data_IF_583875482090
#
_entry.id   IF_583875482090
#
_cell.length_a   1.000
_cell.length_b   1.000
_cell.length_c   1.000
_cell.angle_alpha   90.00
_cell.angle_beta   90.00
_cell.angle_gamma   90.00
#
_symmetry.space_group_name_H-M   'P 1'
#
loop_
_entity.id
_entity.type
_entity.pdbx_description
1 polymer ?
#
# COMPACT_ATOMS: atom_id res chain seq x y z
N UNK A 1 -23.91 -26.39 -1.05
CA UNK A 1 -24.86 -25.47 -0.35
C UNK A 1 -24.16 -23.77 0.01
N UNK A 2 -23.69 -22.75 -0.55
CA UNK A 2 -23.33 -21.75 -0.11
C UNK A 2 -23.52 -21.16 0.89
N UNK A 3 -22.25 -21.46 1.89
CA UNK A 3 -22.04 -20.41 2.77
C UNK A 3 -22.31 -18.96 3.09
N UNK A 4 -22.10 -18.43 1.88
CA UNK A 4 -22.63 -16.85 1.87
C UNK A 4 -23.62 -16.73 1.12
N UNK A 5 -24.25 -15.49 1.74
CA UNK A 5 -25.28 -14.88 1.89
C UNK A 5 -24.84 -13.43 0.97
N UNK A 6 -25.47 -13.07 -0.14
CA UNK A 6 -25.16 -11.68 -0.44
C UNK A 6 -25.49 -10.20 1.26
N UNK A 7 -26.15 -11.01 2.00
CA UNK A 7 -26.87 -10.28 3.16
C UNK A 7 -26.56 -10.89 4.35
N UNK A 8 -26.27 -9.97 5.30
CA UNK A 8 -25.90 -10.36 6.69
C UNK A 8 -24.68 -9.79 7.13
N UNK A 9 -24.63 -10.16 8.15
CA UNK A 9 -23.07 -10.03 9.05
C UNK A 9 -21.91 -10.89 8.56
N UNK A 10 -21.15 -10.08 8.61
CA UNK A 10 -19.56 -11.00 8.53
C UNK A 10 -18.17 -10.71 8.99
N UNK A 11 -17.80 -11.36 9.54
CA UNK A 11 -16.32 -11.23 9.69
C UNK A 11 -15.39 -11.96 8.77
N UNK A 12 -14.78 -10.71 8.23
CA UNK A 12 -13.61 -10.47 7.24
C UNK A 12 -12.23 -10.38 7.73
N UNK A 13 -11.25 -11.45 7.54
CA UNK A 13 -9.76 -10.80 7.52
C UNK A 13 -9.07 -10.71 6.48
N UNK A 14 -9.03 -9.13 6.18
CA UNK A 14 -7.92 -8.32 5.15
C UNK A 14 -6.56 -8.60 5.42
N UNK A 15 -6.01 -9.32 4.78
CA UNK A 15 -4.40 -9.33 4.73
C UNK A 15 -3.81 -8.65 4.12
N UNK A 16 -2.26 -8.15 4.10
CA UNK A 16 -1.13 -7.25 2.97
C UNK A 16 -0.58 -7.51 4.01
N UNK A 17 0.88 -7.52 2.97
CA UNK A 17 2.16 -7.15 2.60
C UNK A 17 2.90 -6.10 1.70
N UNK A 18 3.49 -4.73 1.83
CA UNK A 18 3.69 -3.97 0.84
C UNK A 18 4.61 -4.60 0.29
N UNK A 19 5.52 -3.47 -1.03
CA UNK A 19 6.34 -4.02 -1.54
C UNK A 19 7.45 -3.05 -0.99
N UNK A 20 7.47 -2.83 0.67
CA UNK A 20 8.40 -2.40 1.61
C UNK A 20 9.06 -3.90 2.30
N UNK A 21 8.23 -4.99 2.15
CA UNK A 21 8.59 -6.06 2.67
C UNK A 21 9.15 -6.41 4.05
N UNK A 22 8.54 -5.38 4.82
CA UNK A 22 8.81 -5.00 6.27
C UNK A 22 7.41 -5.78 7.30
N UNK A 23 6.67 -6.12 6.74
CA UNK A 23 5.68 -7.19 7.88
C UNK A 23 4.58 -7.51 7.23
N UNK A 24 3.88 -8.72 7.93
CA UNK A 24 2.73 -9.17 7.43
C UNK A 24 1.36 -8.78 8.34
N UNK A 25 0.47 -7.79 7.61
CA UNK A 25 -0.32 -7.28 8.33
C UNK A 25 -1.71 -8.11 8.11
N UNK A 26 -2.79 -8.00 9.24
CA UNK A 26 -3.98 -8.35 9.34
C UNK A 26 -4.82 -7.52 9.88
N UNK A 27 -5.91 -7.22 9.13
CA UNK A 27 -7.33 -6.53 9.87
C UNK A 27 -8.23 -7.15 9.78
N UNK A 28 -9.36 -7.22 10.87
CA UNK A 28 -10.33 -8.19 11.00
C UNK A 28 -11.43 -7.07 11.02
N UNK A 29 -12.36 -6.92 10.11
CA UNK A 29 -13.63 -6.06 9.84
C UNK A 29 -14.59 -6.67 10.37
N UNK A 30 -16.15 -6.09 11.00
CA UNK A 30 -17.42 -6.76 11.20
C UNK A 30 -18.15 -5.73 10.04
N UNK A 31 -18.71 -6.62 9.06
CA UNK A 31 -19.19 -6.24 7.37
C UNK A 31 -20.55 -6.19 7.51
N UNK A 32 -21.65 -5.29 7.71
CA UNK A 32 -23.02 -5.59 7.56
C UNK A 32 -23.00 -5.17 6.26
N UNK A 33 -23.63 -6.45 5.37
CA UNK A 33 -24.29 -5.97 4.09
C UNK A 33 -25.62 -6.37 3.54
N UNK A 34 -26.53 -5.37 3.14
CA UNK A 34 -27.99 -5.83 2.79
C UNK A 34 -28.21 -6.08 1.45
N UNK A 35 -29.30 -5.70 0.77
CA UNK A 35 -29.36 -5.57 -1.09
C UNK A 35 -29.13 -4.76 -1.68
N UNK A 36 -28.77 -3.82 -1.14
CA UNK A 36 -27.85 -2.42 -1.77
C UNK A 36 -26.33 -2.70 -1.25
N UNK A 37 -25.70 -3.05 -0.68
CA UNK A 37 -24.47 -3.79 -0.71
C UNK A 37 -23.56 -3.97 0.55
N UNK A 38 -22.88 -3.03 0.82
CA UNK A 38 -22.28 -2.88 2.22
C UNK A 38 -23.02 -1.98 2.62
N UNK A 39 -23.63 -1.47 4.17
CA UNK A 39 -24.19 -0.85 4.89
C UNK A 39 -23.92 -0.48 5.88
N UNK A 40 -22.86 -1.03 6.74
CA UNK A 40 -21.99 -0.88 7.66
C UNK A 40 -20.62 -1.47 8.01
N UNK A 41 -19.82 -0.81 8.87
CA UNK A 41 -18.17 -1.56 8.83
C UNK A 41 -17.63 -1.44 10.44
N UNK A 42 -17.19 -2.27 11.14
CA UNK A 42 -16.19 -1.96 12.10
C UNK A 42 -14.89 -2.90 12.17
N UNK A 43 -14.15 -2.21 11.79
CA UNK A 43 -12.69 -2.59 12.59
C UNK A 43 -12.26 -3.28 13.90
N UNK A 44 -12.77 -4.65 13.86
CA UNK A 44 -12.40 -5.38 15.66
C UNK A 44 -11.17 -5.13 16.24
N UNK A 45 -10.37 -5.40 14.77
CA UNK A 45 -8.76 -5.10 15.18
C UNK A 45 -7.99 -5.24 14.25
N UNK A 46 -6.20 -4.79 14.49
CA UNK A 46 -5.56 -5.31 13.29
C UNK A 46 -4.44 -5.87 14.42
N UNK A 47 -3.82 -6.40 13.77
CA UNK A 47 -1.99 -6.83 13.98
C UNK A 47 -1.25 -6.78 13.03
N UNK A 48 0.01 -6.91 13.61
CA UNK A 48 1.31 -6.96 12.72
C UNK A 48 2.01 -7.73 13.10
N UNK A 49 3.05 -8.36 12.53
CA UNK A 49 4.37 -8.98 12.50
C UNK A 49 6.07 -8.28 11.82
N UNK A 50 6.65 -8.54 12.13
CA UNK A 50 8.22 -8.93 11.14
C UNK A 50 8.02 -9.65 10.06
N UNK A 51 8.48 -9.31 8.68
CA UNK A 51 8.19 -10.16 7.81
C UNK A 51 9.43 -10.93 7.64
N UNK A 52 9.53 -12.58 8.13
CA UNK A 52 10.11 -13.48 8.21
C UNK A 52 11.18 -13.47 7.47
N UNK A 53 12.55 -13.23 7.72
CA UNK A 53 14.03 -12.64 7.03
C UNK A 53 14.24 -13.59 5.72
N UNK A 54 13.94 -14.94 6.34
CA UNK A 54 14.23 -15.66 5.28
C UNK A 54 13.63 -15.46 3.77
N UNK A 55 12.08 -15.37 4.12
CA UNK A 55 11.17 -15.06 3.21
C UNK A 55 11.05 -13.95 2.45
N UNK A 56 12.10 -12.69 3.08
CA UNK A 56 12.40 -11.52 2.99
C UNK A 56 13.24 -11.55 1.37
N UNK A 57 14.57 -12.27 2.13
CA UNK A 57 15.65 -12.41 1.44
C UNK A 57 15.58 -12.63 -0.27
N UNK A 58 14.49 -13.97 -0.18
CA UNK A 58 13.82 -14.28 -1.50
C UNK A 58 13.04 -13.80 -2.49
N UNK A 59 12.49 -13.13 -1.48
CA UNK A 59 11.51 -12.21 -2.27
C UNK A 59 12.24 -10.95 -3.07
N UNK A 60 13.00 -10.45 -2.15
CA UNK A 60 13.79 -9.44 -2.87
C UNK A 60 14.57 -9.84 -3.71
N UNK A 61 15.48 -10.82 -3.42
CA UNK A 61 16.03 -11.63 -4.95
C UNK A 61 15.40 -11.93 -6.27
N UNK A 62 14.53 -12.25 -6.02
CA UNK A 62 13.18 -12.27 -7.22
C UNK A 62 13.12 -10.57 -7.82
N UNK A 63 12.78 -10.23 -6.74
CA UNK A 63 12.34 -8.59 -7.31
C UNK A 63 13.28 -8.04 -7.94
N UNK A 64 14.75 -8.16 -7.55
CA UNK A 64 15.78 -7.60 -8.20
C UNK A 64 16.11 -8.40 -9.14
N UNK A 65 15.36 -9.04 -10.13
CA UNK A 65 15.28 -10.06 -10.79
C UNK A 65 16.75 -11.12 -11.23
N UNK A 66 16.94 -11.58 -9.55
CA UNK A 66 18.30 -12.34 -9.58
C UNK A 66 17.35 -13.76 -10.25
N UNK A 67 18.33 -15.15 -10.35
CA UNK A 67 17.57 -16.09 -11.27
C UNK A 67 17.59 -16.82 -10.12
N UNK A 68 16.53 -17.98 -10.04
CA UNK A 68 15.93 -19.22 -9.43
C UNK A 68 15.20 -19.99 -9.91
N UNK A 69 15.41 -20.99 -9.40
CA UNK A 69 14.84 -22.18 -10.05
C UNK A 69 13.12 -22.29 -9.88
N UNK A 70 12.80 -23.32 -10.35
CA UNK A 70 11.05 -23.19 -10.48
C UNK A 70 10.22 -23.52 -9.68
N UNK A 71 11.62 -24.66 -8.60
CA UNK A 71 11.51 -25.07 -7.43
C UNK A 71 11.50 -24.24 -6.28
N UNK A 72 12.24 -23.10 -6.31
CA UNK A 72 12.38 -22.14 -4.84
C UNK A 72 11.23 -21.21 -5.54
N UNK A 73 10.83 -20.45 -6.35
CA UNK A 73 10.19 -20.13 -6.62
C UNK A 73 8.26 -20.68 -6.30
N UNK A 74 8.48 -22.02 -6.32
CA UNK A 74 7.31 -22.97 -5.76
C UNK A 74 7.42 -23.06 -4.63
N UNK A 75 8.39 -22.74 -3.57
CA UNK A 75 9.05 -23.14 -2.10
C UNK A 75 8.13 -22.01 -1.72
N UNK A 76 8.90 -20.42 -2.63
CA UNK A 76 8.52 -18.92 -1.55
C UNK A 76 6.78 -19.06 -2.11
N UNK A 77 6.02 -19.15 -2.74
CA UNK A 77 4.93 -18.94 -3.21
C UNK A 77 3.83 -20.17 -2.15
N UNK A 78 4.48 -21.22 -1.81
CA UNK A 78 3.28 -21.46 -0.93
C UNK A 78 4.19 -21.73 0.53
N UNK A 79 5.37 -20.91 0.89
CA UNK A 79 5.89 -20.61 1.49
C UNK A 79 5.26 -19.45 2.50
N UNK A 80 5.23 -18.48 1.76
CA UNK A 80 4.59 -16.77 1.84
C UNK A 80 2.89 -16.99 2.50
N UNK A 81 1.81 -18.19 1.92
CA UNK A 81 0.97 -18.91 2.63
C UNK A 81 0.97 -19.13 3.73
N UNK A 82 2.20 -20.20 4.02
CA UNK A 82 2.37 -20.40 5.50
C UNK A 82 2.87 -19.53 6.27
N UNK A 83 3.46 -18.83 5.94
CA UNK A 83 3.52 -17.69 7.10
C UNK A 83 2.31 -17.09 7.40
N UNK A 84 1.86 -16.55 6.35
CA UNK A 84 0.45 -15.61 6.46
C UNK A 84 -0.47 -16.73 7.81
N UNK A 85 -0.59 -17.81 7.36
CA UNK A 85 -1.30 -18.65 7.93
C UNK A 85 -1.34 -19.06 9.78
N UNK A 86 0.53 -19.16 9.46
CA UNK A 86 0.99 -19.32 10.74
C UNK A 86 0.67 -17.85 11.90
N UNK A 87 1.09 -16.78 11.03
CA UNK A 87 0.84 -15.56 11.36
C UNK A 87 -0.70 -15.16 11.97
N UNK A 88 -1.59 -15.20 11.32
CA UNK A 88 -3.02 -15.48 11.62
C UNK A 88 -3.36 -16.06 12.94
N UNK A 89 -3.58 -17.55 12.75
CA UNK A 89 -3.04 -18.29 14.02
C UNK A 89 -2.74 -17.91 15.41
N UNK A 90 -1.77 -17.14 14.93
CA UNK A 90 -1.08 -16.89 16.43
C UNK A 90 -1.20 -15.29 16.68
N UNK A 91 -1.80 -14.53 16.25
CA UNK A 91 -2.11 -13.57 16.50
C UNK A 91 -3.81 -13.21 16.35
N UNK A 92 -4.55 -13.84 15.96
CA UNK A 92 -6.17 -13.41 15.93
C UNK A 92 -6.94 -14.92 16.87
N UNK A 93 -7.92 -14.53 17.62
CA UNK A 93 -8.30 -15.16 18.60
C UNK A 93 -9.24 -15.92 17.53
N UNK A 94 -9.93 -17.27 17.80
CA UNK A 94 -10.89 -17.83 17.30
C UNK A 94 -12.22 -17.47 17.73
N UNK A 95 -13.15 -17.87 17.11
CA UNK A 95 -13.09 -17.93 15.42
C UNK A 95 -12.71 -16.66 15.15
N UNK A 96 -11.85 -16.85 13.77
CA UNK A 96 -11.17 -15.96 13.43
C UNK A 96 -11.70 -15.00 12.54
N UNK A 97 -12.44 -15.18 11.28
CA UNK A 97 -13.27 -14.57 10.45
C UNK A 97 -13.75 -16.08 9.66
N UNK A 98 -14.70 -15.48 8.84
CA UNK A 98 -16.13 -15.75 7.86
C UNK A 98 -15.32 -16.22 6.55
N UNK A 99 -14.50 -15.21 6.47
CA UNK A 99 -13.64 -15.20 4.99
C UNK A 99 -12.39 -14.51 5.02
N UNK A 100 -11.36 -14.67 4.38
CA UNK A 100 -9.98 -14.12 4.06
C UNK A 100 -9.84 -13.75 2.78
N UNK A 101 -9.15 -11.96 3.09
CA UNK A 101 -9.06 -11.66 1.66
C UNK A 101 -7.20 -11.70 1.54
N UNK A 102 -6.86 -12.38 0.78
CA UNK A 102 -5.21 -12.69 0.48
C UNK A 102 -4.85 -12.10 -1.16
N UNK A 103 -3.98 -10.84 -0.56
CA UNK A 103 -3.27 -10.39 -1.60
C UNK A 103 -2.03 -11.14 -2.33
N UNK A 104 -1.16 -11.84 -1.42
CA UNK A 104 0.19 -12.00 -2.01
C UNK A 104 1.00 -11.22 -1.80
N UNK A 105 2.13 -11.02 -1.96
CA UNK A 105 3.44 -10.42 -1.79
C UNK A 105 3.54 -9.71 -3.78
N UNK A 106 3.61 -8.76 -4.27
CA UNK A 106 3.71 -8.29 -5.59
C UNK A 106 5.10 -8.90 -6.08
N UNK A 107 5.80 -9.19 -6.96
CA UNK A 107 6.97 -9.98 -7.57
C UNK A 107 6.90 -8.56 -8.86
N UNK A 108 6.01 -8.60 -9.51
CA UNK A 108 6.53 -8.28 -11.03
C UNK A 108 4.92 -7.31 -11.24
N UNK A 109 4.58 -6.14 -11.50
CA UNK A 109 3.29 -5.19 -12.41
C UNK A 109 4.06 -4.66 -13.40
N UNK A 110 2.98 -4.99 -14.57
CA UNK A 110 3.45 -4.41 -15.53
C UNK A 110 1.98 -3.97 -16.58
N UNK A 111 0.79 -3.47 -15.97
CA UNK A 111 -0.23 -3.28 -17.21
C UNK A 111 -0.21 -2.90 -18.04
N UNK A 112 0.76 -2.05 -18.26
CA UNK A 112 0.76 -1.25 -19.87
C UNK A 112 1.55 -1.90 -20.46
N UNK A 113 2.55 -2.56 -20.68
CA UNK A 113 3.99 -3.46 -21.41
C UNK A 113 3.23 -4.84 -21.35
N UNK A 114 3.06 -6.00 -20.93
CA UNK A 114 3.14 -7.00 -20.96
C UNK A 114 1.48 -7.33 -20.37
N UNK A 115 0.60 -6.42 -19.91
CA UNK A 115 -0.95 -6.86 -19.52
C UNK A 115 -0.72 -7.62 -18.37
N UNK A 116 0.15 -7.52 -16.90
CA UNK A 116 0.08 -8.73 -16.17
C UNK A 116 0.42 -7.50 -15.17
N UNK A 117 0.20 -8.91 -13.76
CA UNK A 117 0.45 -8.67 -12.26
C UNK A 117 0.37 -9.95 -12.06
N UNK A 118 1.41 -9.84 -10.87
CA UNK A 118 1.76 -11.09 -10.62
C UNK A 118 2.12 -10.50 -8.98
N UNK A 119 1.00 -11.79 -8.12
CA UNK A 119 1.57 -11.71 -6.46
C UNK A 119 1.59 -13.42 -6.46
N UNK A 120 3.25 -13.40 -5.69
CA UNK A 120 3.54 -14.83 -4.91
C UNK A 120 2.44 -15.21 -3.62
N UNK A 121 2.14 -16.20 -3.01
CA UNK A 121 1.66 -16.32 -1.67
C UNK A 121 0.61 -17.16 -2.56
N UNK A 122 0.40 -18.44 -2.72
CA UNK A 122 -0.88 -18.91 -3.13
C UNK A 122 -2.15 -18.80 -2.07
N UNK A 123 -3.34 -18.50 -2.52
CA UNK A 123 -4.98 -18.14 -1.72
C UNK A 123 -5.15 -19.76 -1.91
N UNK A 124 -4.86 -20.67 -2.36
CA UNK A 124 -5.40 -21.99 -2.32
C UNK A 124 -4.61 -22.96 -1.22
N UNK A 125 -3.18 -22.34 -1.58
CA UNK A 125 -2.54 -23.21 -0.03
C UNK A 125 -3.14 -22.10 1.25
N UNK A 126 -3.12 -21.04 1.24
CA UNK A 126 -3.43 -19.70 2.27
C UNK A 126 -4.68 -20.70 3.16
N UNK A 127 -5.85 -20.95 2.01
CA UNK A 127 -6.95 -21.14 2.58
C UNK A 127 -6.95 -22.78 2.91
N UNK A 128 -6.39 -23.44 3.04
CA UNK A 128 -5.82 -24.75 3.08
C UNK A 128 -5.42 -25.11 4.40
N UNK A 129 -4.29 -24.09 4.97
CA UNK A 129 -3.66 -24.15 5.83
C UNK A 129 -4.26 -23.22 7.05
N UNK A 130 -5.03 -22.02 7.10
CA UNK A 130 -5.90 -21.28 7.89
C UNK A 130 -6.71 -22.16 7.93
N UNK A 131 -7.90 -22.94 7.18
CA UNK A 131 -9.10 -23.09 7.01
C UNK A 131 -10.26 -22.00 7.17
N UNK A 132 -9.72 -21.23 6.18
CA UNK A 132 -10.84 -20.01 6.01
C UNK A 132 -10.90 -20.10 4.55
N UNK A 133 -12.09 -19.80 4.29
CA UNK A 133 -12.18 -19.63 2.82
C UNK A 133 -11.71 -18.06 2.20
N UNK A 134 -11.28 -18.31 1.22
CA UNK A 134 -10.53 -17.34 0.78
C UNK A 134 -10.74 -16.24 -0.36
N UNK A 135 -10.50 -15.24 -0.65
CA UNK A 135 -10.46 -14.50 -2.17
C UNK A 135 -9.19 -13.77 -1.99
N UNK A 136 -8.67 -14.52 -3.45
CA UNK A 136 -6.96 -13.52 -3.71
C UNK A 136 -7.27 -13.39 -4.82
N UNK A 137 -6.05 -12.78 -5.79
CA UNK A 137 -5.39 -12.50 -7.05
C UNK A 137 -6.54 -11.27 -7.75
N UNK A 138 -6.40 -10.15 -7.00
CA UNK A 138 -6.99 -9.15 -6.52
C UNK A 138 -6.78 -8.16 -7.76
N UNK A 139 -5.45 -8.20 -8.48
CA UNK A 139 -4.83 -7.02 -9.41
C UNK A 139 -5.02 -7.82 -10.86
N UNK A 140 -4.75 -8.94 -10.93
CA UNK A 140 -4.66 -9.84 -12.65
C UNK A 140 -6.30 -9.42 -13.21
N UNK A 141 -7.08 -9.94 -12.65
CA UNK A 141 -8.41 -9.75 -13.21
C UNK A 141 -8.93 -8.30 -13.99
N UNK A 142 -8.26 -7.09 -13.11
CA UNK A 142 -8.03 -5.79 -13.68
C UNK A 142 -7.47 -5.32 -14.37
N UNK A 143 -6.22 -5.66 -14.40
CA UNK A 143 -5.29 -5.90 -15.86
C UNK A 143 -6.31 -5.99 -16.74
N UNK A 144 -6.78 -7.76 -16.93
CA UNK A 144 -6.80 -8.71 -17.90
C UNK A 144 -8.57 -7.78 -18.50
N UNK A 145 -9.32 -6.84 -17.63
CA UNK A 145 -10.21 -6.11 -18.09
C UNK A 145 -9.91 -4.88 -18.42
N UNK A 146 -8.46 -4.58 -18.91
CA UNK A 146 -8.24 -3.21 -19.37
C UNK A 146 -7.77 -1.97 -18.28
N UNK A 147 -7.66 -2.89 -17.12
CA UNK A 147 -7.49 -2.14 -15.49
C UNK A 147 -6.20 -1.88 -15.28
N UNK A 148 -5.36 -1.18 -14.87
CA UNK A 148 -4.00 -1.03 -13.99
C UNK A 148 -3.60 -1.85 -12.94
N UNK A 149 -4.73 -2.58 -12.62
CA UNK A 149 -4.22 -3.23 -11.31
C UNK A 149 -3.87 -3.17 -9.94
N UNK A 150 -4.30 -1.61 -9.76
CA UNK A 150 -3.61 -0.61 -8.85
C UNK A 150 -3.94 0.85 -9.85
N UNK A 151 -4.09 1.64 -8.19
CA UNK A 151 -4.85 1.31 -7.03
C UNK A 151 -6.18 0.65 -7.03
N UNK A 152 -6.31 -0.37 -5.84
CA UNK A 152 -6.98 -0.73 -6.01
C UNK A 152 -7.92 -0.28 -4.79
N UNK A 153 -7.25 0.58 -3.78
CA UNK A 153 -7.81 1.14 -3.05
C UNK A 153 -9.13 2.06 -2.70
N UNK A 154 -9.08 3.05 -4.42
CA UNK A 154 -10.48 3.69 -4.30
C UNK A 154 -11.83 2.93 -4.18
N UNK A 155 -12.05 1.81 -4.79
CA UNK A 155 -13.18 1.11 -4.54
C UNK A 155 -13.14 0.52 -2.80
N UNK A 156 -12.64 0.49 -2.19
CA UNK A 156 -12.62 0.18 -0.60
C UNK A 156 -12.78 1.44 0.34
N UNK A 157 -12.17 2.40 -0.16
CA UNK A 157 -12.35 3.90 0.11
C UNK A 157 -13.72 4.39 0.26
N UNK A 158 -14.28 4.28 -1.44
CA UNK A 158 -16.06 4.48 -1.85
C UNK A 158 -16.93 4.07 -1.37
N UNK A 159 -16.58 2.05 -1.01
CA UNK A 159 -17.63 1.14 0.38
C UNK A 159 -17.63 1.38 1.79
N UNK A 160 -16.33 1.92 1.96
CA UNK A 160 -16.05 1.99 3.59
C UNK A 160 -16.54 3.71 3.91
N UNK A 161 -16.10 4.58 3.10
CA UNK A 161 -16.19 6.28 3.85
C UNK A 161 -16.91 6.61 2.68
N UNK A 162 -18.08 6.56 1.91
CA UNK A 162 -19.10 7.44 0.76
C UNK A 162 -19.69 7.79 2.07
N UNK A 163 -20.60 9.08 1.90
CA UNK A 163 -21.03 9.72 2.57
C UNK A 163 -21.99 10.31 1.31
N UNK A 164 -23.57 10.01 1.97
CA UNK A 164 -24.55 10.24 1.38
C UNK A 164 -24.70 12.30 1.20
N UNK A 165 -24.45 12.94 2.00
CA UNK A 165 -24.42 14.78 1.99
C UNK A 165 -23.07 14.95 1.95
N UNK A 166 -22.32 14.58 2.66
CA UNK A 166 -20.84 15.18 2.42
C UNK A 166 -19.73 14.33 1.03
N UNK A 167 -19.10 15.64 0.74
CA UNK A 167 -17.55 15.34 -0.03
C UNK A 167 -17.01 14.91 0.82
N UNK A 168 -16.00 13.83 0.30
CA UNK A 168 -15.06 12.96 1.18
C UNK A 168 -13.52 12.88 1.08
N UNK A 169 -12.30 13.32 0.93
CA UNK A 169 -11.26 13.23 0.75
C UNK A 169 -10.43 12.46 1.81
N UNK A 170 -10.13 10.91 1.58
CA UNK A 170 -9.25 10.32 1.96
C UNK A 170 -7.51 10.71 1.69
N UNK A 171 -6.74 11.39 2.24
CA UNK A 171 -5.16 11.11 1.65
C UNK A 171 -4.60 10.21 2.72
N UNK A 172 -3.76 9.29 1.54
CA UNK A 172 -2.74 8.46 2.10
C UNK A 172 -1.33 9.30 2.11
N UNK A 173 -0.79 9.20 3.07
CA UNK A 173 0.88 9.66 2.81
C UNK A 173 1.60 9.06 2.90
N UNK A 174 1.74 7.88 2.06
CA UNK A 174 3.09 6.82 2.30
C UNK A 174 4.50 7.36 1.11
N UNK A 175 5.18 6.84 0.74
CA UNK A 175 6.52 7.07 0.29
C UNK A 175 6.11 8.40 -0.96
N UNK A 176 4.96 7.99 -1.75
CA UNK A 176 3.81 9.10 -2.84
C UNK A 176 2.65 8.91 -1.84
N UNK A 177 2.32 9.81 -1.79
CA UNK A 177 1.11 10.50 -1.41
C UNK A 177 0.20 10.52 -2.47
N UNK A 178 -1.39 9.89 -1.84
CA UNK A 178 -2.42 9.79 -2.97
C UNK A 178 -3.24 10.03 -2.69
N UNK A 179 -5.11 10.96 -3.11
CA UNK A 179 -6.05 11.07 -2.85
C UNK A 179 -7.28 10.57 -3.27
N UNK A 180 -7.70 10.14 -2.38
CA UNK A 180 -9.57 9.68 -3.41
C UNK A 180 -10.31 10.65 -2.76
N UNK A 181 -11.29 10.99 -4.06
CA UNK A 181 -12.52 11.83 -3.67
C UNK A 181 -13.28 10.97 -4.28
N UNK A 182 -14.23 11.36 -2.61
CA UNK A 182 -15.54 10.66 -3.14
C UNK A 182 -17.09 11.81 -2.77
N UNK A 183 -17.48 12.18 -3.97
CA UNK A 183 -18.10 13.08 -3.84
C UNK A 183 -19.80 12.35 -3.59
N UNK A 184 -20.67 13.27 -2.79
CA UNK A 184 -22.01 12.98 -1.80
C UNK A 184 -22.72 12.02 -3.40
N UNK A 185 -23.62 10.84 -2.55
CA UNK A 185 -24.84 10.53 -2.87
C UNK A 185 -24.32 9.73 -4.52
N UNK A 186 -23.37 9.68 -5.05
CA UNK A 186 -22.93 9.20 -6.21
C UNK A 186 -22.31 7.72 -6.10
N UNK A 187 -22.22 6.38 -6.64
CA UNK A 187 -21.78 5.68 -6.24
C UNK A 187 -20.51 5.49 -7.20
N UNK A 188 -19.89 4.37 -7.34
CA UNK A 188 -18.37 4.13 -7.46
C UNK A 188 -18.02 5.16 -8.53
N UNK A 189 -19.13 5.30 -9.55
CA UNK A 189 -18.69 6.19 -10.88
C UNK A 189 -18.43 7.09 -10.60
N UNK A 190 -18.33 8.41 -9.54
CA UNK A 190 -18.45 9.39 -8.84
C UNK A 190 -16.58 9.05 -8.57
N UNK A 191 -16.38 8.48 -7.98
CA UNK A 191 -14.95 8.30 -7.41
C UNK A 191 -13.70 8.95 -8.38
N UNK A 192 -12.97 10.00 -7.68
CA UNK A 192 -11.80 10.15 -8.07
C UNK A 192 -10.47 10.07 -7.71
N UNK A 193 -9.20 9.32 -7.97
CA UNK A 193 -8.31 8.82 -7.17
C UNK A 193 -6.70 9.33 -8.13
N UNK A 194 -5.93 9.81 -7.76
CA UNK A 194 -4.78 10.66 -8.32
C UNK A 194 -3.65 10.67 -7.40
N UNK A 195 -2.92 10.81 -7.56
CA UNK A 195 -0.91 10.65 -7.19
C UNK A 195 -0.78 12.39 -6.81
N UNK A 196 -0.93 12.44 -5.72
CA UNK A 196 -0.86 13.86 -5.19
C UNK A 196 1.17 14.43 -5.47
N UNK A 197 1.84 13.76 -5.42
CA UNK A 197 3.25 13.63 -5.29
C UNK A 197 3.93 13.23 -4.41
N UNK A 198 5.36 13.44 -4.16
CA UNK A 198 6.34 12.60 -3.00
C UNK A 198 5.38 12.94 -1.59
N UNK A 199 5.11 11.75 -1.12
CA UNK A 199 4.92 11.75 0.46
C UNK A 199 6.31 11.85 1.13
N UNK A 200 6.80 10.31 1.73
CA UNK A 200 7.30 10.30 3.05
C UNK A 200 9.16 10.15 2.21
N UNK A 201 9.04 10.39 0.72
CA UNK A 201 9.72 9.03 -0.27
C UNK A 201 10.82 10.20 0.38
N UNK A 202 10.54 11.45 -0.36
CA UNK A 202 12.17 12.51 -0.24
C UNK A 202 12.50 12.79 1.52
N UNK A 203 11.33 13.14 2.18
CA UNK A 203 11.62 13.24 3.77
C UNK A 203 12.65 12.31 4.71
N UNK A 204 12.25 11.13 4.14
CA UNK A 204 13.13 9.69 4.37
C UNK A 204 14.44 9.82 4.18
N UNK A 205 14.75 10.31 2.71
CA UNK A 205 16.15 10.70 2.41
C UNK A 205 16.96 11.51 2.82
N UNK A 206 16.44 12.45 3.10
CA UNK A 206 16.78 13.56 3.69
C UNK A 206 16.60 13.16 5.15
N UNK A 207 16.43 12.51 5.69
CA UNK A 207 16.41 11.85 7.30
C UNK A 207 17.77 11.16 7.33
N UNK A 208 17.94 10.45 6.14
CA UNK A 208 19.23 8.92 6.09
C UNK A 208 20.54 10.24 6.10
N UNK A 209 20.06 11.24 5.11
CA UNK A 209 21.32 12.13 4.74
C UNK A 209 21.91 12.94 5.74
N UNK A 210 20.91 13.41 6.60
CA UNK A 210 21.30 14.21 7.58
C UNK A 210 21.62 13.27 9.36
N UNK A 211 21.11 12.24 9.29
CA UNK A 211 20.90 11.70 10.82
C UNK A 211 21.20 9.83 10.52
N UNK A 212 21.37 9.25 9.66
CA UNK A 212 21.68 8.04 9.71
C UNK A 212 20.23 7.39 9.64
N UNK A 213 19.52 8.40 10.03
CA UNK A 213 17.95 6.90 10.79
C UNK A 213 17.38 7.12 9.30
N UNK A 214 16.22 5.91 9.14
CA UNK A 214 15.45 5.73 8.16
C UNK A 214 14.13 6.31 7.75
N UNK A 215 13.45 7.66 8.49
CA UNK A 215 12.96 8.47 8.30
C UNK A 215 12.98 9.93 9.74
N UNK A 216 11.90 10.46 9.86
CA UNK A 216 11.84 12.10 10.30
C UNK A 216 11.22 11.44 11.29
N UNK A 217 11.51 10.62 12.60
CA UNK A 217 10.68 10.42 13.53
C UNK A 217 8.98 11.20 14.16
N UNK A 218 7.99 11.61 14.56
CA UNK A 218 7.39 12.42 14.53
C UNK A 218 7.70 14.22 14.21
N UNK A 219 8.16 13.85 13.09
CA UNK A 219 8.73 15.34 12.21
C UNK A 219 9.23 16.19 12.95
N UNK A 220 10.44 15.47 13.73
CA UNK A 220 11.08 16.04 15.35
C UNK A 220 12.51 16.84 13.94
N UNK A 221 13.08 16.14 13.33
CA UNK A 221 13.83 17.26 12.42
C UNK A 221 13.45 18.83 11.51
N UNK A 222 12.05 18.43 10.89
CA UNK A 222 11.62 19.11 10.08
C UNK A 222 10.91 20.22 11.02
N UNK A 223 10.28 19.80 12.41
CA UNK A 223 9.63 20.89 12.93
C UNK A 223 10.72 21.74 13.63
N UNK A 224 12.44 21.73 13.46
CA UNK A 224 13.24 22.39 13.51
C UNK A 224 13.99 23.01 13.07
N UNK A 225 13.20 22.82 11.38
CA UNK A 225 13.80 23.26 10.58
C UNK A 225 13.05 24.83 10.10
N UNK A 226 13.67 25.16 8.88
CA UNK A 226 12.97 26.56 8.63
C UNK A 226 13.10 25.99 6.97
N UNK A 227 11.62 26.07 6.57
CA UNK A 227 11.21 25.90 4.80
C UNK A 227 12.25 27.37 4.04
N UNK A 228 13.09 26.59 2.92
CA UNK A 228 13.67 27.66 2.20
C UNK A 228 12.64 27.92 1.03
N UNK A 229 12.07 28.91 0.38
CA UNK A 229 11.41 29.11 -0.12
C UNK A 229 11.41 29.24 -1.55
N UNK A 230 12.60 29.49 -2.06
CA UNK A 230 12.98 28.97 -3.42
C UNK A 230 13.38 27.98 -3.82
N UNK A 231 13.87 27.05 -2.79
CA UNK A 231 14.09 25.55 -3.06
C UNK A 231 13.15 24.86 -3.43
N UNK A 232 11.83 25.52 -2.28
CA UNK A 232 10.35 25.03 -2.65
C UNK A 232 9.50 25.27 -3.68
N UNK A 233 9.87 26.64 -3.99
CA UNK A 233 9.18 26.78 -5.75
C UNK A 233 9.73 26.41 -6.42
N UNK A 234 10.96 26.09 -6.38
CA UNK A 234 11.99 25.19 -7.91
C UNK A 234 11.61 24.08 -7.89
N UNK A 235 11.03 22.37 -6.68
CA UNK A 235 10.38 21.91 -6.64
C UNK A 235 9.24 21.76 -7.11
N UNK A 236 8.07 22.30 -6.70
CA UNK A 236 6.68 22.64 -6.85
C UNK A 236 6.88 23.05 -8.59
N UNK A 237 7.42 23.48 -9.25
CA UNK A 237 7.67 24.18 -10.64
C UNK A 237 8.03 22.56 -11.72
N UNK A 238 7.98 21.62 -10.88
CA UNK A 238 8.54 20.32 -11.75
C UNK A 238 6.94 19.86 -12.57
N UNK A 239 7.28 19.66 -13.86
CA UNK A 239 6.23 19.34 -14.92
C UNK A 239 5.06 19.03 -14.36
N UNK A 240 5.50 17.55 -13.69
CA UNK A 240 4.16 16.54 -12.99
C UNK A 240 3.56 17.07 -12.37
N UNK A 241 3.66 18.31 -11.65
CA UNK A 241 2.76 18.83 -10.42
C UNK A 241 1.57 19.17 -11.47
N UNK A 242 1.73 20.13 -12.76
CA UNK A 242 1.36 20.84 -13.10
C UNK A 242 -0.11 19.73 -14.16
N UNK A 243 0.00 18.48 -14.65
CA UNK A 243 -0.34 17.71 -15.05
C UNK A 243 -1.91 17.50 -14.38
N UNK A 244 -3.03 17.54 -15.11
CA UNK A 244 -4.34 17.55 -14.70
C UNK A 244 -4.17 15.47 -14.00
N UNK A 245 -5.27 15.27 -12.95
CA UNK A 245 -5.84 14.10 -13.09
C UNK A 245 -6.67 13.48 -13.90
N UNK A 246 -6.47 12.24 -13.95
CA UNK A 246 -6.17 11.36 -13.71
C UNK A 246 -4.17 11.10 -13.78
N UNK A 247 -3.54 11.00 -12.76
CA UNK A 247 -2.07 11.21 -12.50
C UNK A 247 -1.61 9.94 -11.46
N UNK A 248 -0.36 9.12 -12.07
CA UNK A 248 0.35 8.65 -11.20
C UNK A 248 1.71 8.45 -11.08
N UNK A 249 2.63 8.36 -10.06
CA UNK A 249 4.37 8.21 -10.12
C UNK A 249 4.66 7.88 -8.79
N UNK A 250 6.14 7.43 -8.83
CA UNK A 250 6.52 6.72 -8.24
C UNK A 250 7.76 7.50 -7.48
N UNK A 251 8.84 6.57 -7.47
CA UNK A 251 10.23 6.80 -7.29
C UNK A 251 11.14 7.32 -7.69
N UNK A 252 10.72 7.07 -9.20
CA UNK A 252 11.63 6.99 -10.59
C UNK A 252 11.59 8.28 -10.87
N UNK A 253 10.15 9.66 -10.50
CA UNK A 253 10.42 10.31 -10.56
C UNK A 253 10.86 11.61 -9.25
N UNK A 254 10.48 10.90 -8.36
CA UNK A 254 10.27 11.71 -7.05
C UNK A 254 11.34 10.58 -5.99
N UNK A 255 12.56 10.24 -6.74
CA UNK A 255 13.50 9.47 -5.86
C UNK A 255 14.65 10.79 -5.48
N UNK A 256 15.94 10.05 -5.17
CA UNK A 256 17.03 10.64 -4.44
C UNK A 256 17.55 10.98 -5.48
N UNK A 257 17.43 11.26 -6.61
CA UNK A 257 18.17 12.26 -8.08
C UNK A 257 17.16 13.45 -8.38
N UNK A 258 16.13 13.56 -7.70
CA UNK A 258 15.21 14.35 -7.37
C UNK A 258 15.84 15.23 -6.91
N UNK A 259 16.04 15.59 -5.24
CA UNK A 259 16.86 16.06 -4.36
C UNK A 259 17.98 16.68 -5.52
N UNK A 260 18.72 16.10 -6.42
CA UNK A 260 19.51 16.65 -7.36
C UNK A 260 20.81 16.90 -6.02
N UNK A 261 22.42 17.13 -6.76
CA UNK A 261 23.18 18.09 -6.60
C UNK A 261 23.05 19.38 -5.91
N UNK A 262 22.60 20.01 -5.93
CA UNK A 262 22.22 21.75 -6.40
C UNK A 262 21.33 22.03 -4.52
N UNK A 263 20.32 20.94 -4.48
CA UNK A 263 19.56 21.45 -3.91
C UNK A 263 19.93 20.51 -2.12
N UNK A 264 21.11 19.81 -2.51
CA UNK A 264 21.86 19.27 -1.29
C UNK A 264 22.90 19.87 -0.71
N UNK A 265 23.48 20.61 -1.60
CA UNK A 265 24.27 21.73 -1.47
C UNK A 265 23.55 23.03 -0.62
N UNK A 266 22.25 23.21 -1.50
CA UNK A 266 21.96 24.53 -0.58
C UNK A 266 21.49 24.07 0.73
N UNK A 267 20.71 23.16 0.91
CA UNK A 267 20.30 22.28 2.51
C UNK A 267 21.48 22.37 3.18
N UNK A 268 23.17 22.22 2.79
CA UNK A 268 24.23 22.18 3.47
C UNK A 268 24.69 23.35 4.01
N UNK A 269 24.70 24.39 3.32
CA UNK A 269 24.57 25.78 3.19
C UNK A 269 24.38 26.36 4.42
N UNK A 270 22.47 26.25 4.33
CA UNK A 270 21.42 25.94 5.38
C UNK A 270 21.61 25.79 6.61
N UNK A 271 22.50 24.35 6.84
CA UNK A 271 22.27 23.68 7.56
C UNK A 271 24.19 24.32 8.26
N UNK A 272 25.03 25.04 7.44
CA UNK A 272 26.27 25.05 8.35
C UNK A 272 26.00 26.92 8.44
N UNK A 273 24.73 27.37 7.95
CA UNK A 273 24.77 28.81 8.44
C UNK A 273 23.99 28.52 10.54
N UNK A 274 23.56 27.22 10.73
CA UNK A 274 22.50 26.83 11.30
C UNK A 274 23.94 26.06 12.25
N UNK A 275 24.47 26.88 12.76
CA UNK A 275 25.53 26.93 13.99
C UNK A 275 25.21 25.81 14.83
N UNK A 276 25.39 23.98 14.81
CA UNK A 276 25.07 22.80 15.43
C UNK A 276 26.09 23.44 17.16
N UNK A 277 25.79 24.26 18.29
CA UNK A 277 25.63 24.15 19.61
C UNK A 277 24.39 22.90 20.16
#
# INVERSE_FOLDING_TARGET
MSRFSGSGEWTVLGLMCGTSLDGLDGARLRLRCGAAGLEAWELLDHRETPYPPALRAEAEALIRGEARSAADFAALHVGLARAFADFVRAVFPAPIADLAGFPGQTLWHDPEGAGLSFQIGSPAAFATLSGLPTVGEFRLPDVLAGGQGAPLVPLADALLHRDARETRVLLNIGGIANLTLLPPGRGVEGVRAWDTGPGNTLLDSLARLATGEPCDRDGRLAARGRVLPDLLAQWLAEPWFQRPPPKSTGRELFGGTFLGPAALAALRRAHADADLA
#
